data_IF_897531288827
#
_entry.id   IF_897531288827
#
_cell.length_a   1.000
_cell.length_b   1.000
_cell.length_c   1.000
_cell.angle_alpha   90.00
_cell.angle_beta   90.00
_cell.angle_gamma   90.00
#
_symmetry.space_group_name_H-M   'P 1'
#
loop_
_entity.id
_entity.type
_entity.pdbx_description
1 polymer ?
#
# COMPACT_ATOMS: atom_id res chain seq x y z
N UNK A 1 53.84 35.32 -5.30
CA UNK A 1 52.92 34.75 -3.88
C UNK A 1 52.22 36.15 -4.43
N UNK A 2 50.73 36.04 -4.34
CA UNK A 2 49.70 36.95 -4.09
C UNK A 2 48.71 36.06 -3.66
N UNK A 3 48.15 35.78 -3.11
CA UNK A 3 46.98 34.88 -2.43
C UNK A 3 45.80 35.92 -2.33
N UNK A 4 44.67 35.47 -3.57
CA UNK A 4 43.63 36.00 -4.10
C UNK A 4 41.76 35.36 -2.76
N UNK A 5 41.72 36.11 -1.76
CA UNK A 5 40.88 35.58 -1.12
C UNK A 5 39.83 36.31 -1.70
N UNK A 6 38.36 35.58 -1.76
CA UNK A 6 37.26 35.53 -2.21
C UNK A 6 36.55 35.93 -1.21
N UNK A 7 35.19 36.80 -1.17
CA UNK A 7 34.68 36.68 0.14
C UNK A 7 33.60 36.21 -0.30
N UNK A 8 32.90 35.36 0.75
CA UNK A 8 31.54 34.68 0.70
C UNK A 8 30.37 35.35 0.26
N UNK A 9 29.55 35.32 -0.52
CA UNK A 9 28.69 36.48 -0.75
C UNK A 9 27.44 36.00 -0.57
N UNK A 10 26.49 36.54 0.65
CA UNK A 10 24.66 36.37 1.07
C UNK A 10 24.69 34.86 0.32
N UNK A 11 24.03 34.19 1.09
CA UNK A 11 22.82 33.17 1.30
C UNK A 11 21.81 34.85 1.14
N UNK A 12 20.87 35.23 0.13
CA UNK A 12 19.75 35.60 -0.01
C UNK A 12 18.77 34.75 0.45
N UNK A 13 17.82 35.11 1.99
CA UNK A 13 16.98 34.38 2.85
C UNK A 13 15.45 34.80 1.63
N UNK A 14 15.24 33.74 0.94
CA UNK A 14 13.84 34.07 0.37
C UNK A 14 12.68 33.79 1.27
N UNK A 15 12.73 34.71 2.29
CA UNK A 15 11.18 34.84 2.73
C UNK A 15 9.64 35.14 2.42
N UNK A 16 9.69 34.03 1.44
CA UNK A 16 8.33 33.88 1.30
C UNK A 16 7.37 33.94 2.28
N UNK A 17 6.46 34.74 2.76
CA UNK A 17 5.12 34.85 3.54
C UNK A 17 4.26 33.30 3.23
N UNK A 18 4.41 32.42 3.56
CA UNK A 18 3.61 31.38 3.61
C UNK A 18 2.34 32.38 3.83
N UNK A 19 1.12 32.05 2.80
CA UNK A 19 0.11 32.65 3.14
C UNK A 19 -1.11 31.37 3.54
N UNK A 20 -1.26 31.67 4.55
CA UNK A 20 -2.60 30.79 5.66
C UNK A 20 -2.96 29.97 4.38
N UNK A 21 -3.48 28.78 4.67
CA UNK A 21 -4.29 28.09 3.18
C UNK A 21 -5.82 28.77 3.33
N UNK A 22 -6.45 29.13 4.16
CA UNK A 22 -7.56 30.35 4.33
C UNK A 22 -7.23 31.47 3.47
N UNK A 23 -6.13 32.32 3.03
CA UNK A 23 -6.38 32.93 2.56
C UNK A 23 -6.14 32.85 0.90
N UNK A 24 -5.18 31.75 0.71
CA UNK A 24 -5.65 31.38 -0.47
C UNK A 24 -6.63 30.83 -1.57
N UNK A 25 -7.89 30.78 -0.45
CA UNK A 25 -9.22 29.66 -0.69
C UNK A 25 -10.10 31.11 -1.07
N UNK A 26 -9.94 31.67 0.22
CA UNK A 26 -10.93 33.09 -0.33
C UNK A 26 -10.31 34.08 -1.52
N UNK A 27 -9.35 34.63 -1.91
CA UNK A 27 -9.17 34.80 -3.18
C UNK A 27 -9.57 34.19 -4.76
N UNK A 28 -9.93 32.68 -4.30
CA UNK A 28 -9.91 32.27 -5.51
C UNK A 28 -11.81 31.99 -5.53
N UNK A 29 -12.16 31.94 -4.47
CA UNK A 29 -13.90 32.39 -4.10
C UNK A 29 -14.34 32.69 -5.45
N UNK A 30 -15.44 32.29 -6.27
CA UNK A 30 -16.19 33.14 -6.88
C UNK A 30 -17.47 34.12 -6.43
N UNK A 31 -17.01 35.48 -6.80
CA UNK A 31 -18.33 36.08 -6.63
C UNK A 31 -19.61 35.74 -6.83
N UNK A 32 -20.77 36.30 -6.07
CA UNK A 32 -21.88 36.05 -6.53
C UNK A 32 -22.31 36.39 -7.74
N UNK A 33 -21.79 37.28 -8.21
CA UNK A 33 -22.18 37.86 -9.90
C UNK A 33 -21.59 37.04 -11.26
N UNK A 34 -20.66 35.91 -10.51
CA UNK A 34 -20.32 34.89 -11.67
C UNK A 34 -21.22 33.88 -11.46
N UNK A 35 -21.59 33.53 -10.41
CA UNK A 35 -22.35 32.32 -10.83
C UNK A 35 -23.73 32.74 -10.95
N UNK A 36 -24.61 33.78 -11.69
CA UNK A 36 -25.24 34.63 -12.10
C UNK A 36 -25.44 34.78 -13.55
N UNK A 37 -23.88 34.28 -14.20
CA UNK A 37 -23.85 34.18 -16.08
C UNK A 37 -24.41 33.06 -16.15
N UNK A 38 -25.46 32.80 -16.86
CA UNK A 38 -25.78 32.07 -17.58
C UNK A 38 -25.13 30.91 -18.54
N UNK A 39 -24.49 29.98 -18.00
CA UNK A 39 -23.98 29.07 -19.12
C UNK A 39 -24.31 28.41 -20.11
N UNK A 40 -24.13 29.19 -21.04
CA UNK A 40 -25.09 28.44 -22.07
C UNK A 40 -24.53 27.06 -22.50
N UNK A 41 -25.68 26.13 -22.38
CA UNK A 41 -24.99 24.57 -22.32
C UNK A 41 -24.75 24.39 -23.92
N UNK A 42 -23.87 24.05 -24.18
CA UNK A 42 -23.46 23.82 -25.66
C UNK A 42 -24.29 22.86 -26.33
N UNK A 43 -25.24 23.20 -27.61
CA UNK A 43 -25.81 21.91 -28.23
C UNK A 43 -25.17 21.18 -29.07
N UNK A 44 -25.66 20.13 -29.29
CA UNK A 44 -24.41 18.85 -30.33
C UNK A 44 -24.51 19.20 -31.06
N UNK A 45 -25.18 20.40 -31.83
CA UNK A 45 -24.52 20.98 -33.20
C UNK A 45 -23.27 21.96 -32.84
N UNK A 46 -23.23 23.17 -32.10
CA UNK A 46 -21.97 23.61 -31.70
C UNK A 46 -20.77 22.56 -31.29
N UNK A 47 -20.88 21.88 -30.52
CA UNK A 47 -20.17 20.94 -30.37
C UNK A 47 -19.09 20.31 -31.23
N UNK A 48 -19.64 20.23 -32.57
CA UNK A 48 -18.87 19.77 -33.97
C UNK A 48 -17.76 20.55 -34.30
N UNK A 49 -18.40 22.58 -34.11
CA UNK A 49 -17.48 23.36 -34.78
C UNK A 49 -16.32 23.30 -33.79
N UNK A 50 -15.92 23.25 -32.54
CA UNK A 50 -15.04 23.61 -31.51
C UNK A 50 -13.91 22.82 -32.16
N UNK A 51 -13.34 23.81 -32.30
CA UNK A 51 -11.31 23.09 -32.77
C UNK A 51 -11.11 22.45 -30.90
N UNK A 52 -10.36 21.36 -30.61
CA UNK A 52 -9.70 20.29 -30.10
C UNK A 52 -8.75 21.22 -28.71
N UNK A 53 -8.24 22.17 -29.53
CA UNK A 53 -7.85 23.48 -28.78
C UNK A 53 -8.58 23.92 -27.94
N UNK A 54 -9.89 24.12 -28.08
CA UNK A 54 -10.70 24.94 -27.32
C UNK A 54 -11.62 24.11 -26.24
N UNK A 55 -11.97 22.86 -27.10
CA UNK A 55 -12.41 21.73 -25.79
C UNK A 55 -11.33 21.85 -24.72
N UNK A 56 -10.23 21.57 -24.51
CA UNK A 56 -9.69 21.55 -23.49
C UNK A 56 -10.05 23.10 -22.43
N UNK A 57 -10.28 24.16 -22.71
CA UNK A 57 -10.69 25.17 -22.16
C UNK A 57 -12.12 25.07 -21.09
N UNK A 58 -12.72 23.99 -21.41
CA UNK A 58 -14.09 23.46 -21.31
C UNK A 58 -13.56 22.25 -20.03
N UNK A 59 -12.73 21.59 -20.16
CA UNK A 59 -12.38 19.78 -19.42
C UNK A 59 -11.16 20.93 -18.11
N UNK A 60 -11.37 21.61 -18.09
CA UNK A 60 -10.30 22.23 -16.93
C UNK A 60 -8.56 22.67 -17.48
N UNK A 61 -8.39 22.24 -18.68
CA UNK A 61 -7.07 22.43 -18.99
C UNK A 61 -5.73 21.70 -18.86
N UNK A 62 -6.05 20.64 -17.58
CA UNK A 62 -5.56 19.64 -17.23
C UNK A 62 -5.06 18.48 -18.47
N UNK A 63 -4.80 18.76 -19.26
CA UNK A 63 -3.81 17.16 -20.16
C UNK A 63 -3.20 16.49 -19.39
N UNK A 64 -4.15 15.15 -19.37
CA UNK A 64 -3.47 14.12 -18.35
C UNK A 64 -2.03 13.73 -18.91
N UNK A 65 -1.36 14.06 -18.42
CA UNK A 65 0.41 13.87 -18.77
C UNK A 65 0.98 12.56 -19.24
N UNK A 66 -0.04 11.55 -18.83
CA UNK A 66 0.19 10.20 -18.96
C UNK A 66 -1.16 9.54 -19.49
N UNK A 67 -1.19 8.63 -20.60
CA UNK A 67 -2.43 8.05 -21.41
C UNK A 67 -3.06 6.82 -20.17
N UNK A 68 -4.12 7.39 -20.23
CA UNK A 68 -5.25 6.77 -19.05
C UNK A 68 -4.79 4.77 -19.10
N UNK A 69 -4.53 4.77 -20.08
CA UNK A 69 -3.58 2.97 -20.49
C UNK A 69 -2.55 3.03 -19.80
N UNK A 70 -1.34 3.86 -20.00
CA UNK A 70 -0.29 3.60 -19.77
C UNK A 70 -0.43 3.47 -17.79
N UNK A 71 -1.25 4.26 -17.31
CA UNK A 71 -1.35 4.31 -16.22
C UNK A 71 -2.00 3.44 -15.52
N UNK A 72 -2.67 2.59 -16.21
CA UNK A 72 -3.37 1.62 -15.94
C UNK A 72 -2.41 0.07 -16.15
N UNK A 73 -1.64 0.35 -16.63
CA UNK A 73 -0.56 -1.10 -16.92
C UNK A 73 0.44 -1.11 -15.93
N UNK A 74 0.77 0.47 -15.67
CA UNK A 74 1.34 0.67 -14.55
C UNK A 74 1.62 0.03 -13.10
N UNK A 75 0.23 0.49 -13.06
CA UNK A 75 -0.86 -0.19 -11.49
C UNK A 75 -0.67 -1.86 -11.37
N UNK A 76 -1.11 -2.23 -12.86
CA UNK A 76 -1.55 -3.70 -13.46
C UNK A 76 -0.21 -4.48 -12.71
N UNK A 77 0.86 -3.78 -13.77
CA UNK A 77 2.60 -4.53 -13.52
C UNK A 77 2.31 -4.82 -11.75
N UNK A 78 2.57 -3.36 -11.32
CA UNK A 78 2.38 -3.13 -10.23
C UNK A 78 2.10 -4.02 -9.01
N UNK A 79 1.03 -4.43 -9.19
CA UNK A 79 -0.40 -5.51 -8.48
C UNK A 79 0.34 -6.71 -8.33
N UNK A 80 0.79 -7.07 -10.16
CA UNK A 80 1.34 -8.76 -10.54
C UNK A 80 2.73 -8.85 -9.59
N UNK A 81 3.54 -7.73 -9.60
CA UNK A 81 4.65 -8.26 -8.26
C UNK A 81 4.30 -8.15 -7.83
N UNK A 82 3.55 -7.57 -7.17
CA UNK A 82 3.61 -7.92 -5.50
C UNK A 82 2.38 -9.17 -4.98
N UNK A 83 1.83 -9.31 -6.29
CA UNK A 83 1.14 -10.66 -6.20
C UNK A 83 2.30 -11.67 -6.03
N UNK A 84 3.27 -12.22 -6.84
CA UNK A 84 4.07 -12.59 -7.23
C UNK A 84 5.36 -12.70 -5.78
N UNK A 85 5.62 -11.45 -5.33
CA UNK A 85 6.48 -11.54 -3.88
C UNK A 85 5.49 -12.23 -2.66
N UNK A 86 4.36 -11.66 -2.93
CA UNK A 86 3.77 -12.57 -1.82
C UNK A 86 4.06 -13.74 -1.47
N UNK A 87 3.34 -14.76 -3.05
CA UNK A 87 3.34 -15.89 -2.88
C UNK A 87 4.30 -16.59 -2.61
N UNK A 88 6.12 -15.71 -3.15
CA UNK A 88 7.06 -16.18 -3.15
C UNK A 88 7.16 -16.13 -1.63
N UNK A 89 7.35 -15.54 -0.77
CA UNK A 89 7.14 -15.52 0.49
C UNK A 89 6.34 -16.57 1.34
N UNK A 90 5.25 -16.70 1.15
CA UNK A 90 4.60 -17.63 1.88
C UNK A 90 5.16 -18.88 1.78
N UNK A 91 5.77 -19.38 0.10
CA UNK A 91 6.19 -20.31 -0.02
C UNK A 91 7.91 -20.75 0.45
N UNK A 92 8.26 -19.67 0.88
CA UNK A 92 9.49 -19.60 1.18
C UNK A 92 9.48 -19.83 3.23
N UNK A 93 8.01 -19.18 3.49
CA UNK A 93 7.91 -19.33 5.08
C UNK A 93 7.84 -20.86 5.32
N UNK A 94 6.71 -21.31 4.45
CA UNK A 94 5.80 -22.42 4.49
C UNK A 94 6.89 -23.82 4.37
N UNK A 95 8.09 -23.61 3.88
CA UNK A 95 9.27 -24.18 3.27
C UNK A 95 9.56 -25.50 4.45
N UNK A 96 9.14 -27.05 3.85
CA UNK A 96 9.19 -28.23 4.86
C UNK A 96 9.98 -28.20 5.76
N UNK A 97 11.08 -27.35 5.97
CA UNK A 97 12.65 -27.49 6.63
C UNK A 97 12.12 -27.01 7.92
N UNK A 98 11.56 -26.23 7.88
CA UNK A 98 10.99 -25.21 9.81
C UNK A 98 10.19 -26.23 10.14
N UNK A 99 9.54 -27.70 10.03
CA UNK A 99 8.60 -28.40 10.54
C UNK A 99 9.76 -29.60 11.42
N UNK A 100 10.83 -29.61 11.03
CA UNK A 100 11.59 -30.85 11.68
C UNK A 100 11.61 -30.91 12.79
N UNK A 101 11.30 -29.26 13.61
CA UNK A 101 11.07 -29.62 15.25
C UNK A 101 9.53 -29.90 15.55
N UNK A 102 8.68 -29.80 14.83
CA UNK A 102 7.46 -30.31 15.25
C UNK A 102 7.15 -31.63 14.87
N UNK A 103 7.87 -32.23 14.05
CA UNK A 103 8.19 -33.90 14.27
C UNK A 103 8.88 -34.32 15.06
N UNK A 104 10.24 -33.53 15.42
CA UNK A 104 10.90 -33.80 16.78
C UNK A 104 9.89 -33.94 17.96
N UNK A 105 9.22 -33.15 18.32
CA UNK A 105 8.21 -32.67 19.69
C UNK A 105 7.36 -33.38 19.29
N UNK A 106 6.49 -33.73 18.39
CA UNK A 106 5.55 -34.84 18.32
C UNK A 106 5.60 -36.23 18.39
N UNK A 107 6.87 -36.89 18.11
CA UNK A 107 7.81 -37.77 18.80
C UNK A 107 8.35 -38.03 20.05
N UNK A 108 8.13 -37.24 20.64
CA UNK A 108 8.75 -37.05 22.26
C UNK A 108 7.19 -36.91 22.88
N UNK A 109 6.46 -36.27 22.23
CA UNK A 109 5.41 -36.44 23.07
C UNK A 109 4.30 -37.86 23.06
N UNK A 110 4.45 -38.33 21.81
CA UNK A 110 4.27 -40.27 21.82
C UNK A 110 4.70 -40.90 22.49
N UNK A 111 6.17 -40.85 22.57
CA UNK A 111 7.48 -41.74 23.20
C UNK A 111 6.88 -41.16 24.92
N UNK A 112 6.14 -40.25 25.48
CA UNK A 112 5.70 -40.24 26.66
C UNK A 112 4.60 -40.52 26.93
N UNK A 113 3.83 -40.47 25.77
CA UNK A 113 2.30 -40.89 26.20
C UNK A 113 2.07 -42.82 26.23
N UNK A 114 3.14 -43.29 25.73
CA UNK A 114 3.51 -44.61 25.12
C UNK A 114 4.00 -44.86 26.57
N UNK A 115 5.18 -45.01 27.30
CA UNK A 115 5.66 -44.72 28.90
C UNK A 115 4.17 -44.68 29.61
N UNK A 116 3.41 -43.65 29.71
CA UNK A 116 2.35 -43.68 30.76
C UNK A 116 1.24 -44.65 30.48
N UNK A 117 0.74 -45.03 28.78
CA UNK A 117 -0.02 -46.02 28.83
C UNK A 117 0.56 -47.53 29.58
N UNK A 118 1.85 -48.12 29.26
CA UNK A 118 2.58 -49.12 29.84
C UNK A 118 2.03 -49.19 31.76
N UNK A 119 2.60 -47.93 32.08
CA UNK A 119 2.34 -47.62 33.55
C UNK A 119 0.94 -48.19 34.33
N UNK A 120 -0.12 -47.11 33.69
CA UNK A 120 -1.17 -47.70 33.68
C UNK A 120 -1.46 -49.03 33.87
N UNK A 121 -1.30 -49.20 32.48
CA UNK A 121 -1.65 -51.17 31.76
C UNK A 121 -1.42 -51.99 32.98
N UNK A 122 0.06 -51.65 33.39
CA UNK A 122 0.72 -52.58 35.01
C UNK A 122 0.19 -52.14 35.76
N UNK A 123 -0.87 -50.81 36.38
CA UNK A 123 -1.36 -50.55 37.41
C UNK A 123 -2.27 -51.30 37.20
N UNK A 124 -3.63 -51.13 36.76
CA UNK A 124 -4.18 -52.29 36.43
C UNK A 124 -4.41 -53.88 36.33
N UNK A 125 -3.31 -54.02 36.18
CA UNK A 125 -2.99 -55.98 36.40
C UNK A 125 -2.66 -56.01 37.62
N UNK A 126 -1.96 -55.14 38.42
CA UNK A 126 -1.88 -55.15 39.96
C UNK A 126 -3.07 -54.96 40.64
N UNK A 127 -3.92 -54.24 40.62
CA UNK A 127 -4.93 -53.92 41.51
C UNK A 127 -5.55 -54.82 40.89
N UNK A 128 -5.82 -55.75 39.56
CA UNK A 128 -6.50 -56.89 39.75
C UNK A 128 -6.01 -58.57 40.38
N UNK A 129 -4.95 -58.29 40.44
CA UNK A 129 -4.33 -59.63 41.37
C UNK A 129 -4.70 -59.54 42.80
N UNK A 130 -4.31 -58.07 42.85
CA UNK A 130 -4.56 -58.08 44.32
C UNK A 130 -6.44 -58.32 45.23
N UNK A 131 -7.29 -58.26 43.72
CA UNK A 131 -8.62 -58.04 44.33
C UNK A 131 -9.11 -59.84 44.11
N UNK A 132 -7.97 -60.87 43.59
CA UNK A 132 -8.57 -62.36 43.15
C UNK A 132 -7.87 -62.69 44.66
N UNK A 133 -7.30 -62.53 45.40
CA UNK A 133 -6.62 -62.82 46.30
C UNK A 133 -7.71 -63.00 47.65
#
# INVERSE_FOLDING_TARGET
>A
MLYRIWPLRCVRAFSSKAKDRWQLTDEQRPTVSSLDTYKEVLSGERRKSIRRDDFLKFTGGKRPLISSHLKGNLIASGIFVWCAAALYMTYRIMRPEDYAWLDAERQRIEAAKAKMQRIIELESRTDGSEASQ
#
